data_IF_269192634518
#
_entry.id   IF_269192634518
#
_cell.length_a   1.000
_cell.length_b   1.000
_cell.length_c   1.000
_cell.angle_alpha   90.00
_cell.angle_beta   90.00
_cell.angle_gamma   90.00
#
_symmetry.space_group_name_H-M   'P 1'
#
loop_
_entity.id
_entity.type
_entity.pdbx_description
1 polymer ?
#
# COMPACT_ATOMS: atom_id res chain seq x y z
N UNK A 1 -8.40 -13.60 3.40
CA UNK A 1 -6.61 -14.33 3.60
C UNK A 1 -6.25 -12.77 2.42
N UNK A 2 -5.12 -12.91 2.28
CA UNK A 2 -4.39 -11.99 1.56
C UNK A 2 -4.09 -12.80 0.07
N UNK A 3 -3.91 -12.82 -0.63
CA UNK A 3 -3.34 -13.37 -2.11
C UNK A 3 -2.46 -12.42 -2.78
N UNK A 4 -1.37 -13.52 -3.43
CA UNK A 4 -0.66 -12.57 -4.17
C UNK A 4 -0.29 -12.62 -5.86
N UNK A 5 -0.85 -11.59 -6.66
CA UNK A 5 -0.84 -11.93 -7.87
C UNK A 5 0.11 -11.77 -7.76
N UNK A 6 0.98 -11.98 -9.57
CA UNK A 6 1.84 -11.96 -10.22
C UNK A 6 2.25 -11.48 -11.50
N UNK A 7 2.36 -10.30 -12.33
CA UNK A 7 2.70 -10.01 -13.68
C UNK A 7 4.05 -10.12 -13.89
N UNK A 8 4.83 -10.82 -15.03
CA UNK A 8 5.23 -10.97 -15.93
C UNK A 8 5.46 -10.25 -17.32
N UNK A 9 6.80 -9.67 -17.55
CA UNK A 9 7.01 -9.39 -18.88
C UNK A 9 8.26 -9.44 -18.90
N UNK A 10 8.77 -9.00 -20.50
CA UNK A 10 10.17 -9.34 -20.86
C UNK A 10 11.54 -9.23 -20.17
N UNK A 11 10.89 -7.77 -19.43
CA UNK A 11 12.10 -6.72 -18.41
C UNK A 11 12.20 -7.82 -17.00
N UNK A 12 10.97 -8.02 -16.73
CA UNK A 12 11.19 -8.71 -15.34
C UNK A 12 9.92 -9.42 -14.77
N UNK A 13 9.41 -9.15 -13.30
CA UNK A 13 8.46 -9.54 -12.79
C UNK A 13 7.80 -8.44 -11.54
N UNK A 14 6.58 -8.51 -11.21
CA UNK A 14 6.16 -7.86 -9.93
C UNK A 14 4.96 -8.89 -9.43
N UNK A 15 5.37 -8.98 -8.15
CA UNK A 15 4.46 -9.24 -7.07
C UNK A 15 3.01 -8.03 -6.54
N UNK A 16 2.22 -8.44 -6.54
CA UNK A 16 1.39 -7.61 -5.65
C UNK A 16 0.38 -8.53 -4.41
N UNK A 17 0.90 -8.25 -3.59
CA UNK A 17 -0.17 -8.59 -2.34
C UNK A 17 -1.38 -7.34 -2.44
N UNK A 18 -2.80 -8.59 -2.51
CA UNK A 18 -3.83 -7.70 -1.86
C UNK A 18 -4.37 -6.94 -0.80
N UNK A 19 -2.94 -7.12 0.28
CA UNK A 19 -3.69 -6.62 1.53
C UNK A 19 -2.48 -5.45 1.04
N UNK A 20 -3.25 -4.05 1.37
CA UNK A 20 -2.96 -3.06 1.11
C UNK A 20 -2.46 -2.77 -1.00
N UNK A 21 -2.56 -3.73 -1.28
CA UNK A 21 -2.57 -3.26 -2.90
C UNK A 21 -0.83 -3.07 -2.97
N UNK A 22 0.27 -3.59 -2.23
CA UNK A 22 1.56 -3.95 -2.53
C UNK A 22 2.32 -4.84 -3.34
N UNK A 23 3.11 -3.59 -3.37
CA UNK A 23 3.80 -4.09 -5.16
C UNK A 23 5.47 -3.98 -4.83
N UNK A 24 5.97 -5.50 -5.28
CA UNK A 24 7.48 -5.35 -5.21
C UNK A 24 7.76 -5.63 -6.63
N UNK A 25 8.14 -4.57 -7.56
CA UNK A 25 8.62 -5.11 -8.79
C UNK A 25 10.18 -5.67 -8.46
N UNK A 26 11.07 -7.06 -9.88
CA UNK A 26 11.86 -7.28 -10.02
C UNK A 26 12.48 -7.26 -11.31
N UNK A 27 13.45 -6.37 -11.61
CA UNK A 27 14.01 -6.34 -13.07
C UNK A 27 15.25 -6.64 -13.20
N UNK A 28 15.51 -7.36 -14.63
CA UNK A 28 16.49 -8.39 -15.11
C UNK A 28 16.94 -7.17 -16.28
N UNK A 29 18.54 -6.97 -15.35
CA UNK A 29 19.01 -5.76 -16.14
C UNK A 29 20.74 -7.02 -16.52
N UNK A 30 21.17 -6.76 -17.15
CA UNK A 30 22.39 -7.77 -17.49
C UNK A 30 22.29 -8.76 -17.51
N UNK A 31 21.40 -10.10 -17.71
CA UNK A 31 21.44 -11.11 -16.57
C UNK A 31 21.12 -10.77 -15.07
N UNK A 32 21.41 -10.16 -14.44
CA UNK A 32 21.34 -9.70 -12.97
C UNK A 32 19.51 -9.12 -12.75
N UNK A 33 18.96 -9.53 -11.37
CA UNK A 33 17.82 -9.44 -11.10
C UNK A 33 18.26 -8.48 -10.11
N UNK A 34 17.10 -7.36 -10.07
CA UNK A 34 17.47 -6.40 -9.05
C UNK A 34 16.18 -5.81 -8.73
N UNK A 35 16.18 -5.79 -7.42
CA UNK A 35 14.77 -5.72 -5.97
C UNK A 35 15.16 -4.40 -5.68
N UNK A 36 14.38 -2.97 -6.71
CA UNK A 36 15.06 -1.52 -6.22
C UNK A 36 14.08 -1.58 -4.46
N UNK A 37 13.16 -2.10 -4.77
CA UNK A 37 12.06 -1.53 -2.94
C UNK A 37 12.20 -2.55 -2.39
N UNK A 38 12.44 -1.63 -0.85
CA UNK A 38 12.98 -2.49 0.32
C UNK A 38 12.15 -3.31 0.76
N UNK A 39 12.70 -4.96 0.87
CA UNK A 39 11.34 -5.74 1.62
C UNK A 39 12.59 -5.68 3.07
N UNK A 40 11.86 -5.20 4.26
CA UNK A 40 12.58 -5.78 5.19
C UNK A 40 12.79 -7.48 5.90
N UNK A 41 13.89 -7.46 6.37
CA UNK A 41 14.38 -9.09 6.79
C UNK A 41 13.80 -9.27 8.14
N UNK A 42 12.74 -9.01 8.63
CA UNK A 42 11.48 -8.85 9.86
C UNK A 42 10.53 -10.02 9.14
N UNK A 43 10.10 -9.52 8.12
CA UNK A 43 8.99 -10.14 7.22
C UNK A 43 8.58 -11.54 7.66
N UNK A 44 9.54 -12.44 7.89
CA UNK A 44 9.61 -13.53 8.43
C UNK A 44 9.25 -14.20 9.73
N UNK A 45 9.48 -13.20 10.72
CA UNK A 45 10.05 -13.16 12.20
C UNK A 45 8.11 -13.49 12.39
N UNK A 46 8.48 -14.67 13.74
CA UNK A 46 7.06 -15.17 14.49
C UNK A 46 7.18 -14.83 16.00
N UNK A 47 8.40 -13.55 16.17
CA UNK A 47 7.99 -13.76 17.61
C UNK A 47 6.94 -12.90 18.50
N UNK A 48 6.98 -13.01 19.29
CA UNK A 48 5.79 -12.29 19.64
C UNK A 48 5.66 -10.74 19.97
N UNK A 49 6.94 -10.34 19.98
CA UNK A 49 6.89 -8.99 19.80
C UNK A 49 6.85 -8.25 18.26
N UNK A 50 7.13 -8.89 17.46
CA UNK A 50 6.66 -9.02 16.24
C UNK A 50 5.10 -8.98 15.76
N UNK A 51 4.57 -10.03 16.51
CA UNK A 51 3.33 -10.53 16.41
C UNK A 51 2.19 -9.15 16.84
N UNK A 52 3.10 -8.68 18.20
CA UNK A 52 2.36 -7.40 18.87
C UNK A 52 2.17 -5.96 17.89
N UNK A 53 3.18 -5.88 16.70
CA UNK A 53 3.09 -4.82 16.04
C UNK A 53 1.78 -4.36 15.47
N UNK A 54 1.59 -3.53 15.01
CA UNK A 54 0.14 -2.88 14.45
C UNK A 54 0.75 -3.38 12.83
N UNK A 55 -0.35 -3.86 12.53
CA UNK A 55 -0.47 -4.64 10.55
C UNK A 55 -0.05 -4.38 10.18
N UNK A 56 -0.05 -2.87 9.89
CA UNK A 56 1.42 -2.02 8.61
C UNK A 56 2.83 -2.63 8.58
N UNK A 57 2.84 -2.51 10.14
CA UNK A 57 3.91 -2.58 10.10
C UNK A 57 5.04 -3.99 10.16
N UNK A 58 3.97 -5.34 10.55
CA UNK A 58 4.07 -6.33 9.95
C UNK A 58 4.50 -6.58 8.47
N UNK A 59 3.62 -5.63 7.87
CA UNK A 59 3.17 -5.98 5.92
C UNK A 59 4.22 -5.03 5.55
N UNK A 60 5.20 -3.99 6.30
CA UNK A 60 5.70 -2.65 5.50
C UNK A 60 6.76 -3.70 4.43
N UNK A 61 6.42 -3.92 3.10
CA UNK A 61 7.47 -3.65 1.86
C UNK A 61 7.09 -3.36 1.06
N UNK A 62 7.98 -3.05 0.03
CA UNK A 62 7.59 -2.65 -1.44
C UNK A 62 7.01 -0.95 -1.74
N UNK A 63 6.23 -1.25 -2.16
CA UNK A 63 5.33 0.27 -2.32
C UNK A 63 3.78 -0.10 -2.48
N UNK A 64 3.17 0.75 -1.33
CA UNK A 64 1.89 0.77 -1.62
C UNK A 64 0.84 2.14 -1.41
N UNK A 65 -0.23 2.28 -2.01
CA UNK A 65 -1.19 3.44 -1.55
C UNK A 65 -1.42 3.53 -0.24
N UNK A 66 -1.44 4.94 0.08
CA UNK A 66 -1.55 5.39 1.47
C UNK A 66 -2.82 6.83 1.28
N UNK A 67 -3.95 5.99 1.26
CA UNK A 67 -4.97 6.96 1.30
C UNK A 67 -6.16 6.50 2.38
N UNK A 68 -6.26 7.85 3.30
CA UNK A 68 -5.88 9.15 3.27
C UNK A 68 -4.43 8.82 3.87
N UNK A 69 -3.57 9.61 3.38
CA UNK A 69 -1.88 9.30 4.00
C UNK A 69 -1.70 9.78 5.50
N UNK A 70 -0.80 9.13 6.00
CA UNK A 70 -0.17 9.77 7.41
C UNK A 70 -0.83 8.97 8.51
N UNK A 71 -0.21 9.47 9.41
CA UNK A 71 -0.94 9.51 10.54
C UNK A 71 -1.49 10.29 10.76
N UNK A 72 -2.56 10.94 12.11
CA UNK A 72 -2.60 11.70 12.99
C UNK A 72 -1.52 12.32 13.39
N UNK A 73 -0.83 13.52 13.31
CA UNK A 73 -0.39 15.01 13.57
C UNK A 73 -0.93 15.30 15.04
N UNK A 74 -0.07 15.70 15.68
CA UNK A 74 -0.47 16.80 17.38
C UNK A 74 -0.94 18.01 16.49
N UNK A 75 -1.81 18.31 16.97
CA UNK A 75 -2.06 19.88 16.58
C UNK A 75 -1.08 20.79 16.41
N UNK A 76 -0.30 21.11 17.40
CA UNK A 76 0.64 21.99 18.46
C UNK A 76 2.02 21.44 16.91
N UNK A 77 1.81 20.47 16.03
CA UNK A 77 2.93 20.64 15.05
C UNK A 77 2.79 20.75 13.71
N UNK A 78 1.48 21.45 13.38
CA UNK A 78 0.40 22.19 12.44
C UNK A 78 1.23 23.63 12.54
N UNK A 79 0.93 24.10 11.30
CA UNK A 79 1.19 25.68 10.99
C UNK A 79 -0.24 26.37 10.99
N UNK A 80 -0.20 27.55 11.66
CA UNK A 80 -1.74 28.37 12.13
C UNK A 80 -2.36 27.93 10.68
N UNK A 81 -1.74 28.16 9.50
CA UNK A 81 -2.55 27.77 8.79
C UNK A 81 -3.65 26.80 8.42
N UNK A 82 -2.63 25.82 9.00
CA UNK A 82 -3.18 24.10 8.49
C UNK A 82 -4.12 23.86 10.10
N UNK A 83 -3.56 24.31 11.46
CA UNK A 83 -4.26 24.54 12.72
C UNK A 83 -5.82 24.89 12.49
N UNK A 84 -6.18 25.91 11.45
CA UNK A 84 -7.50 26.00 11.55
C UNK A 84 -8.63 25.77 11.01
N UNK A 85 -8.04 25.03 9.93
CA UNK A 85 -8.40 24.14 9.17
C UNK A 85 -8.62 22.71 9.84
N UNK A 86 -7.97 22.26 9.84
CA UNK A 86 -7.93 21.40 11.16
C UNK A 86 -8.82 21.45 11.95
N UNK A 87 -9.00 21.71 12.87
CA UNK A 87 -10.00 22.15 13.66
C UNK A 87 -11.63 22.93 13.51
N UNK A 88 -11.98 22.97 12.42
CA UNK A 88 -13.05 23.25 11.98
C UNK A 88 -13.56 21.84 11.46
N UNK A 89 -12.89 21.12 10.77
CA UNK A 89 -13.41 19.91 10.37
C UNK A 89 -12.58 18.95 10.23
N UNK A 90 -11.86 18.35 11.68
CA UNK A 90 -10.78 17.17 11.44
C UNK A 90 -11.08 15.80 10.93
N UNK A 91 -10.03 15.43 10.01
CA UNK A 91 -10.16 14.34 9.37
C UNK A 91 -9.39 13.26 10.33
N UNK A 92 -9.76 12.04 11.06
CA UNK A 92 -9.30 11.68 11.48
C UNK A 92 -8.73 10.25 11.30
N UNK A 93 -7.51 9.98 10.86
CA UNK A 93 -7.07 8.60 10.59
C UNK A 93 -7.10 7.49 11.30
N UNK A 94 -7.85 6.49 10.99
CA UNK A 94 -8.18 5.60 12.31
C UNK A 94 -7.08 4.61 12.25
N UNK A 95 -6.54 4.06 11.04
CA UNK A 95 -5.51 3.81 10.60
C UNK A 95 -4.42 4.00 9.90
N UNK A 96 -2.92 3.86 10.38
CA UNK A 96 -1.79 4.40 10.10
C UNK A 96 -1.69 4.10 8.54
N UNK A 97 -1.48 4.90 7.72
CA UNK A 97 -1.20 5.10 6.07
C UNK A 97 -2.22 4.98 5.80
N UNK A 98 -3.33 4.77 6.47
CA UNK A 98 -5.14 4.95 5.91
C UNK A 98 -5.74 3.44 5.15
N UNK A 99 -6.75 3.71 5.24
CA UNK A 99 -7.37 2.18 4.74
C UNK A 99 -6.96 1.40 3.80
N UNK A 100 -6.92 2.26 2.38
CA UNK A 100 -6.08 1.44 1.53
C UNK A 100 -4.63 0.60 2.03
N UNK A 101 -3.80 1.21 2.63
CA UNK A 101 -2.96 0.40 3.15
C UNK A 101 -3.44 -0.77 3.94
N UNK A 102 -4.36 -0.85 4.86
CA UNK A 102 -4.72 -1.79 5.93
C UNK A 102 -5.60 -2.89 5.36
N UNK A 103 -6.42 -2.74 4.07
CA UNK A 103 -7.64 -3.56 3.88
C UNK A 103 -7.18 -4.32 2.47
N UNK A 104 -7.70 -5.49 2.29
CA UNK A 104 -7.42 -6.49 0.81
C UNK A 104 -8.43 -5.45 -0.20
N UNK A 105 -7.57 -5.65 -1.33
CA UNK A 105 -8.11 -5.28 -2.92
C UNK A 105 -8.73 -6.23 -3.26
N UNK A 106 -9.62 -5.98 -4.63
CA UNK A 106 -10.12 -6.45 -5.05
C UNK A 106 -9.26 -6.94 -6.77
N UNK A 107 -8.90 -7.56 -7.26
CA UNK A 107 -8.01 -7.86 -8.48
C UNK A 107 -9.68 -7.75 -9.59
N UNK A 108 -9.85 -6.17 -10.31
CA UNK A 108 -11.05 -6.43 -11.27
C UNK A 108 -10.61 -6.91 -12.65
N UNK A 109 -9.32 -6.48 -13.14
CA UNK A 109 -8.33 -6.76 -14.90
C UNK A 109 -6.77 -7.61 -14.04
N UNK A 110 -6.90 -8.55 -14.87
CA UNK A 110 -5.60 -9.06 -15.40
C UNK A 110 -5.29 -9.15 -16.85
N UNK A 111 -4.64 -8.96 -17.36
CA UNK A 111 -4.30 -8.74 -18.76
C UNK A 111 -2.76 -9.41 -18.58
N UNK A 112 -1.82 -9.22 -19.66
CA UNK A 112 -0.81 -10.22 -19.95
C UNK A 112 0.50 -8.81 -19.21
N UNK A 113 -0.04 -7.57 -19.46
CA UNK A 113 1.08 -6.38 -19.39
C UNK A 113 0.07 -5.61 -18.43
N UNK A 114 -0.91 -6.22 -17.47
CA UNK A 114 -1.44 -5.04 -17.10
C UNK A 114 -2.20 -5.56 -16.00
N UNK A 115 -2.34 -5.56 -14.33
CA UNK A 115 -3.25 -5.35 -13.63
C UNK A 115 -4.06 -4.07 -13.03
N UNK A 116 -4.96 -4.06 -12.86
CA UNK A 116 -6.15 -3.04 -12.10
C UNK A 116 -6.31 -3.66 -10.83
N UNK A 117 -6.74 -3.16 -9.86
CA UNK A 117 -7.59 -3.16 -8.21
C UNK A 117 -8.36 -2.57 -8.26
N UNK A 118 -8.90 -2.61 -7.25
CA UNK A 118 -10.35 -1.71 -6.99
C UNK A 118 -10.17 -2.37 -4.98
N UNK A 119 -10.63 -0.73 -4.32
CA UNK A 119 -10.96 -0.93 -2.96
C UNK A 119 -12.25 0.24 -2.82
N UNK A 120 -13.37 0.00 -2.23
CA UNK A 120 -14.42 0.09 -1.71
C UNK A 120 -14.19 1.08 -0.42
N UNK A 121 -14.69 1.95 0.16
CA UNK A 121 -14.69 2.69 1.35
C UNK A 121 -15.45 2.36 1.83
N UNK A 122 -15.60 2.31 3.55
CA UNK A 122 -16.75 2.49 4.07
C UNK A 122 -17.91 3.51 3.71
N UNK A 123 -19.66 3.52 4.05
CA UNK A 123 -20.41 4.43 3.85
C UNK A 123 -19.67 6.07 4.95
N UNK A 124 -20.06 6.63 4.02
CA UNK A 124 -19.62 8.16 4.86
C UNK A 124 -18.32 8.80 4.93
N UNK A 125 -17.55 7.68 4.69
CA UNK A 125 -16.16 8.17 4.35
C UNK A 125 -15.77 9.36 3.22
N UNK A 126 -14.52 9.95 3.29
CA UNK A 126 -14.29 11.02 1.92
C UNK A 126 -13.60 10.70 0.83
N UNK A 127 -13.63 8.99 1.43
CA UNK A 127 -12.90 8.44 -0.14
C UNK A 127 -14.40 7.47 -0.54
N UNK A 128 -14.82 7.31 -1.67
CA UNK A 128 -15.78 6.05 -2.35
C UNK A 128 -14.91 5.03 -2.58
N UNK A 129 -14.31 5.20 -3.24
CA UNK A 129 -13.22 4.26 -3.82
C UNK A 129 -11.57 4.50 -4.47
N UNK A 130 -10.67 3.77 -4.72
CA UNK A 130 -9.90 3.86 -5.11
C UNK A 130 -9.69 2.64 -6.38
N UNK A 131 -9.10 3.30 -7.45
CA UNK A 131 -8.70 2.00 -8.55
C UNK A 131 -7.32 2.30 -8.76
N UNK A 132 -6.55 0.89 -8.90
CA UNK A 132 -5.13 0.97 -8.92
C UNK A 132 -4.48 0.15 -10.25
N UNK A 133 -3.74 1.11 -11.24
CA UNK A 133 -3.30 0.15 -12.13
C UNK A 133 -2.25 -0.15 -12.61
N UNK A 134 -1.37 -1.16 -12.89
CA UNK A 134 -0.36 -1.00 -12.74
C UNK A 134 0.09 -1.64 -14.03
N UNK A 135 0.86 -1.14 -15.03
CA UNK A 135 0.78 -1.48 -16.38
C UNK A 135 2.94 -1.38 -16.69
N UNK A 136 3.24 -2.75 -17.07
CA UNK A 136 4.43 -2.75 -17.78
C UNK A 136 4.57 -2.68 -18.89
N UNK A 137 5.58 -2.48 -19.37
CA UNK A 137 6.28 -2.41 -20.94
C UNK A 137 7.25 -2.90 -21.11
N UNK A 138 7.80 -3.48 -22.47
CA UNK A 138 8.80 -4.12 -22.77
C UNK A 138 9.65 -3.01 -22.95
#
# INVERSE_FOLDING_TARGET
MSEKILLNWKGGEVEVDTLGCKMIPIFNLDGKKIKPLHEPEWLEDNSEDFNSLPGILKNLKGEFPCVPFGINSPVEALTKEWEKSYSEEPYIVNEPHGYSSNKNWELIEKKSNKLEFKIHYPENDLVNFLVRTIQVQD
#
